data_IF_901614406124
#
_entry.id   IF_901614406124
#
_cell.length_a   1.000
_cell.length_b   1.000
_cell.length_c   1.000
_cell.angle_alpha   90.00
_cell.angle_beta   90.00
_cell.angle_gamma   90.00
#
_symmetry.space_group_name_H-M   'P 1'
#
loop_
_entity.id
_entity.type
_entity.pdbx_description
1 polymer ?
#
# COMPACT_ATOMS: atom_id res chain seq x y z
N UNK A 1 39.18 38.92 -35.14
CA UNK A 1 38.83 38.76 -33.83
C UNK A 1 37.35 38.39 -33.44
N UNK A 2 36.59 39.20 -33.55
CA UNK A 2 35.32 39.35 -32.97
C UNK A 2 34.55 38.28 -32.94
N UNK A 3 34.22 37.26 -33.78
CA UNK A 3 34.06 35.93 -33.93
C UNK A 3 34.06 34.90 -32.89
N UNK A 4 35.27 34.59 -32.59
CA UNK A 4 35.70 33.95 -31.41
C UNK A 4 35.09 34.34 -30.07
N UNK A 5 35.12 35.62 -29.49
CA UNK A 5 34.61 36.33 -28.10
C UNK A 5 33.23 35.86 -28.53
N UNK A 6 32.40 36.00 -29.62
CA UNK A 6 31.27 35.91 -29.61
C UNK A 6 30.12 34.08 -29.10
N UNK A 7 31.42 33.81 -29.79
CA UNK A 7 31.44 32.02 -29.74
C UNK A 7 31.54 31.48 -28.52
N UNK A 8 32.84 32.11 -27.66
CA UNK A 8 32.56 31.83 -26.12
C UNK A 8 31.54 32.47 -25.19
N UNK A 9 31.39 33.82 -25.59
CA UNK A 9 30.28 34.44 -25.25
C UNK A 9 28.48 33.71 -25.09
N UNK A 10 28.75 33.35 -26.40
CA UNK A 10 27.26 32.22 -26.77
C UNK A 10 27.46 30.80 -25.48
N UNK A 11 28.68 30.57 -25.65
CA UNK A 11 28.78 29.47 -25.07
C UNK A 11 28.57 29.57 -22.87
N UNK A 12 29.27 30.43 -22.88
CA UNK A 12 28.56 30.71 -20.99
C UNK A 12 27.47 31.29 -21.00
N UNK A 13 26.48 31.84 -21.90
CA UNK A 13 25.19 31.82 -21.65
C UNK A 13 24.71 30.48 -21.51
N UNK A 14 24.76 29.59 -22.34
CA UNK A 14 24.20 28.57 -22.70
C UNK A 14 24.84 27.63 -21.35
N UNK A 15 25.65 27.34 -20.86
CA UNK A 15 26.54 26.67 -19.75
C UNK A 15 25.70 27.37 -18.45
N UNK A 16 25.54 28.90 -18.15
CA UNK A 16 24.31 29.56 -17.19
C UNK A 16 23.26 28.85 -17.45
N UNK A 17 22.94 29.16 -18.69
CA UNK A 17 20.92 28.44 -18.33
C UNK A 17 21.30 27.03 -18.08
N UNK A 18 21.80 26.38 -18.53
CA UNK A 18 21.74 24.92 -18.20
C UNK A 18 22.35 24.67 -16.59
N UNK A 19 22.85 25.46 -16.02
CA UNK A 19 22.99 25.56 -14.35
C UNK A 19 21.76 26.08 -13.87
N UNK A 20 21.10 26.88 -14.09
CA UNK A 20 19.88 27.55 -13.71
C UNK A 20 19.38 26.35 -13.84
N UNK A 21 18.90 26.36 -14.58
CA UNK A 21 17.58 25.47 -15.07
C UNK A 21 18.00 23.40 -14.51
N UNK A 22 19.24 23.32 -14.05
CA UNK A 22 19.63 22.22 -13.17
C UNK A 22 19.24 22.37 -11.86
N UNK A 23 19.85 23.24 -11.40
CA UNK A 23 19.48 23.97 -10.13
C UNK A 23 18.29 23.89 -9.52
N UNK A 24 17.21 24.70 -10.58
CA UNK A 24 15.82 24.81 -10.35
C UNK A 24 15.17 23.29 -10.14
N UNK A 25 15.19 22.43 -10.57
CA UNK A 25 15.22 21.40 -10.93
C UNK A 25 15.43 20.31 -9.59
N UNK A 26 16.63 20.54 -9.38
CA UNK A 26 17.26 20.08 -8.13
C UNK A 26 16.38 20.60 -6.72
N UNK A 27 16.50 21.99 -6.74
CA UNK A 27 15.36 22.95 -5.60
C UNK A 27 14.03 21.33 -5.80
N UNK A 28 12.94 21.70 -6.93
CA UNK A 28 11.72 20.92 -6.81
C UNK A 28 12.29 19.60 -6.59
N UNK A 29 13.12 18.62 -6.92
CA UNK A 29 13.21 17.33 -6.44
C UNK A 29 13.67 17.80 -4.71
N UNK A 30 14.23 18.59 -4.20
CA UNK A 30 14.64 18.17 -3.01
C UNK A 30 13.19 18.56 -2.15
N UNK A 31 12.88 19.80 -2.29
CA UNK A 31 10.99 19.54 -2.10
C UNK A 31 10.19 18.39 -2.35
N UNK A 32 10.44 17.62 -3.16
CA UNK A 32 9.24 16.74 -3.46
C UNK A 32 9.72 15.92 -2.52
N UNK A 33 11.24 15.58 -2.11
CA UNK A 33 11.66 14.53 -0.93
C UNK A 33 11.19 14.63 0.44
N UNK A 34 11.46 16.24 0.35
CA UNK A 34 11.06 16.66 1.92
C UNK A 34 9.82 15.90 1.94
N UNK A 35 8.87 16.53 1.03
CA UNK A 35 6.82 16.82 1.30
C UNK A 35 7.01 14.94 0.76
N UNK A 36 7.36 14.40 0.29
CA UNK A 36 7.36 12.82 0.83
C UNK A 36 7.32 12.65 2.19
N UNK A 37 8.83 12.84 2.56
CA UNK A 37 9.21 12.51 3.70
C UNK A 37 8.35 12.71 4.98
N UNK A 38 7.82 13.77 4.87
CA UNK A 38 6.60 14.51 5.60
C UNK A 38 5.62 12.89 6.03
N UNK A 39 4.80 13.12 4.56
CA UNK A 39 4.26 12.38 4.63
C UNK A 39 4.04 10.67 5.05
N UNK A 40 5.70 10.36 4.50
CA UNK A 40 5.48 8.75 4.51
C UNK A 40 6.02 8.91 6.39
N UNK A 41 6.33 9.94 7.51
CA UNK A 41 6.63 10.17 8.54
C UNK A 41 5.35 9.56 9.47
N UNK A 42 4.29 10.55 8.54
CA UNK A 42 3.02 10.89 9.39
C UNK A 42 1.94 9.35 9.04
N UNK A 43 2.05 9.09 7.70
CA UNK A 43 1.53 7.33 7.44
C UNK A 43 2.04 6.23 8.63
N UNK A 44 3.01 6.66 8.54
CA UNK A 44 3.93 5.89 9.38
C UNK A 44 3.72 5.78 10.93
N UNK A 45 3.28 7.06 11.45
CA UNK A 45 2.86 7.20 12.79
C UNK A 45 1.25 7.10 12.84
N UNK A 46 0.54 7.05 11.94
CA UNK A 46 -1.16 6.58 11.76
C UNK A 46 -1.03 5.35 12.02
N UNK A 47 -0.29 4.34 11.16
CA UNK A 47 0.00 2.72 10.77
C UNK A 47 0.16 2.47 12.09
N UNK A 48 1.64 2.55 12.60
CA UNK A 48 1.94 2.25 13.99
C UNK A 48 1.27 2.11 14.98
N UNK A 49 0.28 3.60 15.23
CA UNK A 49 -0.43 3.70 16.28
C UNK A 49 -1.69 3.01 16.61
N UNK A 50 -2.38 2.43 14.99
CA UNK A 50 -3.13 1.37 15.68
C UNK A 50 -2.71 -0.15 14.67
N UNK A 51 -1.65 -0.72 14.72
CA UNK A 51 -0.59 -1.49 14.48
C UNK A 51 -0.94 -2.42 15.83
N UNK A 52 -1.39 -3.46 15.56
CA UNK A 52 -0.94 -4.94 16.76
C UNK A 52 -0.23 -5.39 16.28
N UNK A 53 1.00 -6.43 17.41
CA UNK A 53 1.49 -7.67 16.77
C UNK A 53 1.23 -8.63 16.77
N UNK A 54 1.44 -8.98 15.45
CA UNK A 54 1.03 -10.80 15.16
C UNK A 54 0.65 -11.50 15.95
N UNK A 55 0.35 -12.66 16.07
CA UNK A 55 0.28 -13.77 17.20
C UNK A 55 1.87 -14.81 16.65
N UNK A 56 2.12 -14.92 17.23
CA UNK A 56 3.37 -15.81 17.28
C UNK A 56 3.17 -17.31 17.31
N UNK A 57 3.25 -18.38 15.93
CA UNK A 57 3.19 -20.08 16.46
C UNK A 57 4.35 -20.02 16.46
N UNK A 58 4.80 -21.52 17.20
CA UNK A 58 5.86 -21.79 17.23
C UNK A 58 5.92 -23.97 15.99
N UNK A 59 6.87 -24.11 15.84
CA UNK A 59 6.77 -25.72 14.90
C UNK A 59 6.58 -26.63 16.12
N UNK A 60 5.51 -27.34 15.52
CA UNK A 60 4.49 -28.34 16.05
C UNK A 60 3.48 -27.89 16.52
N UNK A 61 3.06 -26.26 16.75
CA UNK A 61 1.77 -25.78 17.05
C UNK A 61 0.52 -26.54 16.01
N UNK A 62 -0.55 -26.96 16.72
CA UNK A 62 -1.69 -26.96 16.05
C UNK A 62 -2.44 -25.74 15.83
N UNK A 63 -2.86 -25.58 14.32
CA UNK A 63 -3.49 -24.54 13.72
C UNK A 63 -5.03 -24.36 13.25
N UNK A 64 -5.73 -23.63 13.22
CA UNK A 64 -6.66 -23.50 12.04
C UNK A 64 -6.58 -22.27 10.93
N UNK A 65 -7.10 -23.06 9.49
CA UNK A 65 -6.49 -21.61 8.36
C UNK A 65 -7.85 -21.47 8.21
N UNK A 66 -7.94 -19.96 7.64
CA UNK A 66 -8.90 -18.78 8.03
C UNK A 66 -9.14 -19.46 6.19
N UNK A 67 -10.59 -19.95 5.87
CA UNK A 67 -11.09 -19.84 4.39
C UNK A 67 -11.48 -18.71 4.15
N UNK A 68 -10.44 -18.67 2.73
CA UNK A 68 -10.23 -17.35 2.17
C UNK A 68 -11.02 -16.96 0.49
N UNK A 69 -11.62 -17.93 -0.23
CA UNK A 69 -12.66 -18.33 -1.16
C UNK A 69 -13.70 -18.94 -0.29
N UNK A 70 -15.03 -17.76 -0.69
CA UNK A 70 -16.18 -18.63 -0.33
C UNK A 70 -17.04 -18.82 -1.78
N UNK A 71 -16.87 -20.28 -2.35
CA UNK A 71 -17.70 -20.53 -2.84
C UNK A 71 -19.01 -20.61 -3.42
N UNK A 72 -19.86 -20.72 -4.15
CA UNK A 72 -21.28 -20.49 -4.15
C UNK A 72 -21.67 -21.96 -3.69
N UNK A 73 -22.40 -21.28 -2.79
CA UNK A 73 -23.38 -22.85 -2.02
C UNK A 73 -22.60 -22.89 -0.65
N UNK A 74 -21.54 -21.98 -0.47
CA UNK A 74 -20.46 -22.17 0.88
C UNK A 74 -21.42 -21.34 1.91
N UNK A 75 -22.59 -21.20 2.08
CA UNK A 75 -23.47 -20.47 3.68
C UNK A 75 -23.49 -21.44 4.61
N UNK A 76 -23.02 -22.66 4.61
CA UNK A 76 -23.30 -23.54 5.61
C UNK A 76 -21.63 -24.08 6.26
N UNK A 77 -21.14 -23.26 5.25
CA UNK A 77 -19.43 -24.27 5.56
C UNK A 77 -18.34 -23.51 6.40
N UNK A 78 -17.65 -23.88 7.23
CA UNK A 78 -17.16 -23.71 8.11
C UNK A 78 -15.86 -22.29 7.80
N UNK A 79 -15.66 -21.24 8.55
CA UNK A 79 -14.73 -20.42 8.51
C UNK A 79 -13.39 -20.66 8.42
N UNK A 80 -13.29 -21.57 9.26
CA UNK A 80 -11.78 -22.38 9.37
C UNK A 80 -11.89 -23.51 8.75
N UNK A 81 -10.61 -23.73 8.44
CA UNK A 81 -11.03 -24.93 8.16
C UNK A 81 -9.78 -26.07 8.85
N UNK A 82 -9.49 -27.13 9.20
CA UNK A 82 -9.54 -28.23 10.47
C UNK A 82 -7.38 -27.91 10.77
N UNK A 83 -7.51 -29.01 11.77
CA UNK A 83 -6.54 -28.67 12.13
C UNK A 83 -5.25 -28.91 11.02
N UNK A 84 -4.23 -27.47 11.46
CA UNK A 84 -2.87 -27.83 10.58
C UNK A 84 -2.13 -27.69 11.86
N UNK A 85 -0.73 -28.66 11.42
CA UNK A 85 0.60 -28.32 12.39
C UNK A 85 1.77 -27.45 11.47
N UNK A 86 2.14 -26.66 12.34
CA UNK A 86 2.78 -25.51 11.55
C UNK A 86 4.11 -26.84 11.58
N UNK A 87 4.88 -26.76 10.34
CA UNK A 87 6.05 -27.24 9.90
C UNK A 87 7.42 -26.35 10.03
N UNK A 88 7.14 -25.08 9.18
CA UNK A 88 8.40 -23.91 9.23
C UNK A 88 7.52 -22.73 9.60
N UNK A 89 8.93 -21.63 10.43
CA UNK A 89 8.23 -20.89 10.57
C UNK A 89 9.16 -19.62 9.53
N UNK A 90 8.51 -19.17 8.62
CA UNK A 90 8.95 -17.86 7.61
C UNK A 90 9.05 -17.27 8.16
N UNK A 91 9.73 -16.21 7.07
CA UNK A 91 10.13 -14.52 7.38
C UNK A 91 8.73 -14.02 7.40
N UNK A 92 8.52 -12.03 7.94
CA UNK A 92 7.06 -11.92 7.76
C UNK A 92 5.57 -12.01 8.07
N UNK A 93 5.93 -12.78 9.35
CA UNK A 93 4.59 -13.58 10.15
C UNK A 93 4.19 -14.48 9.66
N UNK A 94 4.67 -15.63 8.73
CA UNK A 94 4.51 -16.20 8.04
C UNK A 94 4.70 -17.42 8.49
N UNK A 95 4.17 -18.53 8.04
CA UNK A 95 4.05 -20.32 8.77
C UNK A 95 4.05 -21.24 7.30
N UNK A 96 4.63 -22.21 7.18
CA UNK A 96 3.98 -23.41 6.56
C UNK A 96 3.79 -24.41 7.61
N UNK A 97 2.81 -24.77 6.61
CA UNK A 97 1.62 -25.23 7.66
C UNK A 97 1.16 -26.50 6.95
N UNK A 98 1.20 -27.79 7.36
CA UNK A 98 1.05 -29.24 7.21
C UNK A 98 -0.57 -29.64 7.93
N UNK A 99 -1.06 -30.33 6.65
CA UNK A 99 -2.97 -30.96 7.20
C UNK A 99 -2.80 -31.96 7.94
N UNK A 100 -3.23 -32.27 9.15
CA UNK A 100 -3.52 -32.91 10.10
C UNK A 100 -4.72 -33.59 9.78
N UNK A 101 -4.68 -35.31 9.88
CA UNK A 101 -5.91 -35.80 9.68
C UNK A 101 -7.06 -35.55 8.17
N UNK A 102 -7.97 -36.04 8.59
CA UNK A 102 -8.64 -36.15 6.75
C UNK A 102 -10.03 -34.84 7.31
N UNK A 103 -9.72 -33.89 6.23
CA UNK A 103 -10.80 -32.85 6.56
C UNK A 103 -10.65 -31.66 4.99
N UNK A 104 -11.44 -31.10 4.77
CA UNK A 104 -11.23 -30.31 3.80
C UNK A 104 -9.61 -29.15 3.66
N UNK A 105 -9.32 -29.04 2.36
CA UNK A 105 -8.22 -27.86 2.07
C UNK A 105 -7.11 -29.06 2.08
N UNK A 106 -6.16 -27.55 1.62
CA UNK A 106 -5.19 -28.43 0.98
C UNK A 106 -4.02 -29.02 1.67
N UNK A 107 -3.19 -29.79 0.74
CA UNK A 107 -2.18 -30.64 1.97
C UNK A 107 -0.97 -30.18 2.95
N UNK A 108 -0.40 -29.07 2.16
CA UNK A 108 0.17 -27.69 2.64
C UNK A 108 0.24 -26.62 2.00
N UNK A 109 0.47 -25.77 2.90
CA UNK A 109 0.49 -24.14 2.51
C UNK A 109 1.33 -23.36 3.18
N UNK A 110 1.23 -22.01 2.75
CA UNK A 110 1.84 -21.29 3.80
C UNK A 110 1.14 -20.01 3.95
N UNK A 111 0.71 -19.74 5.01
CA UNK A 111 -0.42 -18.52 4.95
C UNK A 111 0.35 -17.76 6.27
N UNK A 112 -0.30 -16.03 6.68
CA UNK A 112 0.31 -15.27 7.46
C UNK A 112 -0.65 -15.43 8.86
N UNK A 113 0.34 -15.11 9.60
CA UNK A 113 -0.38 -15.29 10.94
C UNK A 113 -1.88 -14.88 11.08
N UNK A 114 -2.35 -13.61 10.60
CA UNK A 114 -3.59 -13.12 10.29
C UNK A 114 -4.35 -13.98 10.11
N UNK A 115 -3.93 -14.77 9.56
CA UNK A 115 -5.55 -15.94 9.10
C UNK A 115 -5.49 -17.33 9.74
N UNK A 116 -4.30 -17.65 10.67
CA UNK A 116 -3.84 -18.41 11.23
C UNK A 116 -4.74 -18.04 12.89
N UNK A 117 -5.82 -18.99 13.58
CA UNK A 117 -6.21 -19.15 14.30
C UNK A 117 -5.75 -20.71 15.63
N UNK A 118 -5.18 -20.49 16.80
CA UNK A 118 -4.82 -21.81 17.58
C UNK A 118 -5.70 -22.33 17.65
N UNK A 119 -5.48 -24.26 17.44
CA UNK A 119 -6.25 -25.44 17.56
C UNK A 119 -6.46 -25.53 19.00
N UNK A 120 -7.78 -25.44 19.40
CA UNK A 120 -7.85 -25.76 20.78
C UNK A 120 -8.45 -27.28 21.36
N UNK A 121 -7.98 -28.50 21.28
CA UNK A 121 -8.84 -29.73 21.45
C UNK A 121 -10.03 -29.53 22.56
N UNK A 122 -11.03 -29.52 22.34
CA UNK A 122 -12.22 -29.70 23.22
C UNK A 122 -13.11 -28.32 23.10
N UNK A 123 -13.00 -27.27 22.24
CA UNK A 123 -13.42 -26.33 22.44
C UNK A 123 -14.71 -26.27 21.30
N UNK A 124 -15.83 -26.42 21.36
CA UNK A 124 -16.64 -26.01 20.69
C UNK A 124 -16.88 -25.03 19.69
N UNK A 125 -16.43 -24.87 18.80
CA UNK A 125 -16.65 -23.53 17.96
C UNK A 125 -17.94 -22.82 17.48
N UNK A 126 -18.58 -22.63 19.16
CA UNK A 126 -19.50 -21.74 19.04
C UNK A 126 -19.50 -20.69 18.65
N UNK A 127 -19.82 -19.98 17.51
CA UNK A 127 -19.91 -18.39 17.31
C UNK A 127 -19.25 -17.67 18.25
N UNK A 128 -17.86 -17.63 18.58
CA UNK A 128 -17.59 -16.51 19.70
C UNK A 128 -16.94 -15.09 18.43
N UNK A 129 -17.82 -14.67 17.90
CA UNK A 129 -17.71 -13.48 17.36
C UNK A 129 -16.69 -12.42 18.09
N UNK A 130 -15.52 -12.69 18.78
CA UNK A 130 -14.66 -12.17 19.25
C UNK A 130 -14.22 -10.70 18.47
N UNK A 131 -15.43 -9.56 18.37
CA UNK A 131 -14.84 -8.19 17.66
C UNK A 131 -14.39 -8.09 19.04
N UNK A 132 -13.18 -7.44 18.93
CA UNK A 132 -12.27 -6.46 19.66
C UNK A 132 -12.58 -5.28 19.16
N UNK A 133 -13.74 -4.54 19.57
CA UNK A 133 -13.92 -3.17 19.20
C UNK A 133 -13.16 -2.60 20.61
N UNK A 134 -11.98 -2.08 20.34
CA UNK A 134 -11.39 -1.18 20.96
C UNK A 134 -12.05 0.30 21.25
N UNK A 135 -13.07 0.35 21.81
CA UNK A 135 -13.93 1.92 21.59
C UNK A 135 -13.16 2.28 23.04
N UNK A 136 -11.96 3.03 22.64
CA UNK A 136 -11.06 4.16 23.47
C UNK A 136 -11.77 5.50 22.56
N UNK A 137 -13.06 6.26 22.90
CA UNK A 137 -13.61 7.24 22.88
C UNK A 137 -12.53 8.07 23.48
N UNK A 138 -11.40 8.69 22.20
CA UNK A 138 -10.68 9.89 22.66
C UNK A 138 -11.28 11.13 22.46
N UNK A 139 -11.87 11.89 23.25
CA UNK A 139 -12.44 12.95 23.01
C UNK A 139 -11.36 14.44 22.95
N UNK A 140 -11.19 14.38 21.12
CA UNK A 140 -10.73 15.39 20.84
C UNK A 140 -11.09 16.37 20.56
N UNK A 141 -11.76 17.22 21.97
CA UNK A 141 -12.24 19.06 21.23
C UNK A 141 -10.74 19.59 21.00
N UNK A 142 -10.57 20.12 19.48
CA UNK A 142 -9.56 20.92 19.56
C UNK A 142 -9.91 21.63 18.36
N UNK A 143 -10.53 23.49 18.60
CA UNK A 143 -10.14 23.76 17.15
C UNK A 143 -9.54 23.56 16.23
N UNK A 144 -10.04 23.31 15.22
CA UNK A 144 -9.77 23.56 13.20
C UNK A 144 -9.87 24.35 13.38
N UNK A 145 -8.82 25.58 13.35
CA UNK A 145 -8.84 27.48 12.94
C UNK A 145 -8.38 26.96 11.50
N UNK A 146 -9.17 27.62 10.70
CA UNK A 146 -8.91 27.95 9.40
C UNK A 146 -8.31 28.62 8.88
N UNK A 147 -7.42 27.70 8.18
CA UNK A 147 -6.24 28.58 7.05
C UNK A 147 -7.17 29.36 6.53
N UNK A 148 -6.75 30.68 6.67
CA UNK A 148 -6.86 32.20 5.98
C UNK A 148 -6.02 31.98 4.92
N UNK A 149 -7.16 31.91 3.92
CA UNK A 149 -7.28 32.65 2.67
C UNK A 149 -6.60 34.12 2.38
N UNK A 150 -5.49 34.78 1.76
CA UNK A 150 -5.29 35.77 1.30
C UNK A 150 -4.84 36.14 0.25
N UNK A 151 -5.82 37.10 -0.38
CA UNK A 151 -6.01 37.82 -1.23
C UNK A 151 -6.27 37.19 -2.73
N UNK A 152 -7.38 37.56 -3.65
CA UNK A 152 -6.97 38.49 -4.53
C UNK A 152 -8.51 38.01 -5.95
N UNK A 153 -9.03 39.18 -6.07
CA UNK A 153 -9.77 39.28 -7.54
C UNK A 153 -11.13 38.13 -8.18
N UNK A 154 -11.85 38.86 -7.23
CA UNK A 154 -12.70 39.19 -8.25
C UNK A 154 -12.92 39.74 -9.81
N UNK A 155 -13.15 38.77 -10.57
CA UNK A 155 -13.64 38.80 -11.84
C UNK A 155 -14.89 38.10 -12.23
N UNK A 156 -16.45 38.87 -12.26
CA UNK A 156 -17.77 38.06 -12.50
C UNK A 156 -17.70 37.61 -13.70
N UNK A 157 -18.23 36.42 -13.61
CA UNK A 157 -18.86 35.77 -15.03
C UNK A 157 -20.55 35.38 -15.01
N UNK A 158 -20.68 35.99 -15.21
CA UNK A 158 -22.51 35.85 -15.06
C UNK A 158 -23.04 34.74 -15.20
N UNK A 159 -24.33 34.46 -15.19
CA UNK A 159 -24.97 33.10 -14.93
C UNK A 159 -25.58 33.03 -16.42
N UNK A 160 -25.09 32.10 -17.02
CA UNK A 160 -25.77 31.22 -18.12
C UNK A 160 -26.30 30.27 -17.89
N UNK A 161 -27.55 29.81 -17.99
CA UNK A 161 -28.58 29.14 -18.42
C UNK A 161 -27.86 28.09 -19.36
N UNK A 162 -27.94 26.97 -19.69
CA UNK A 162 -28.36 26.34 -20.56
C UNK A 162 -27.42 24.63 -20.81
N UNK A 163 -28.63 23.83 -20.83
CA UNK A 163 -27.86 22.80 -21.60
C UNK A 163 -26.74 21.57 -21.73
N UNK A 164 -27.86 20.01 -20.86
CA UNK A 164 -26.58 19.25 -20.37
C UNK A 164 -26.06 18.36 -21.09
N UNK A 165 -24.78 17.79 -20.74
CA UNK A 165 -24.88 16.26 -21.29
C UNK A 165 -23.85 14.98 -20.57
N UNK A 166 -24.93 14.15 -20.47
CA UNK A 166 -23.96 13.19 -19.99
C UNK A 166 -23.58 12.53 -20.72
N UNK A 167 -22.30 12.21 -20.19
CA UNK A 167 -20.77 11.34 -21.10
C UNK A 167 -20.24 10.40 -20.02
N UNK A 168 -20.61 9.48 -20.17
CA UNK A 168 -20.14 8.09 -19.29
C UNK A 168 -18.82 8.01 -19.67
N UNK A 169 -18.16 7.99 -18.60
CA UNK A 169 -16.73 8.04 -18.34
C UNK A 169 -16.62 6.92 -18.25
N UNK A 170 -16.31 5.30 -18.54
CA UNK A 170 -15.53 4.84 -18.66
C UNK A 170 -13.78 4.55 -18.19
N UNK A 171 -13.60 4.39 -17.13
CA UNK A 171 -12.11 4.33 -16.39
C UNK A 171 -11.93 2.88 -17.34
N UNK A 172 -10.63 3.21 -17.63
CA UNK A 172 -9.77 2.94 -18.52
C UNK A 172 -8.99 2.33 -17.51
N UNK A 173 -8.33 1.15 -17.44
CA UNK A 173 -7.18 0.05 -16.66
C UNK A 173 -5.87 0.44 -17.13
N UNK A 174 -4.89 0.70 -16.05
CA UNK A 174 -3.63 1.09 -16.11
C UNK A 174 -2.61 0.00 -16.39
N UNK A 175 -2.53 0.14 -17.45
CA UNK A 175 -1.10 -0.90 -17.92
C UNK A 175 0.23 -0.75 -17.16
N UNK A 176 0.15 -2.34 -16.71
CA UNK A 176 1.54 -2.48 -15.82
C UNK A 176 2.19 -2.65 -17.13
N UNK A 177 3.23 -2.01 -16.83
CA UNK A 177 4.80 -2.57 -17.92
C UNK A 177 5.46 -3.79 -17.51
N UNK A 178 5.56 -4.45 -18.26
CA UNK A 178 6.23 -5.90 -17.86
C UNK A 178 7.66 -5.66 -18.20
N UNK A 179 8.07 -5.90 -16.68
CA UNK A 179 9.48 -6.06 -16.67
C UNK A 179 10.21 -7.44 -17.52
N UNK A 180 10.15 -7.42 -18.68
CA UNK A 180 11.32 -7.97 -19.38
C UNK A 180 11.94 -7.78 -20.85
N UNK A 181 13.22 -6.91 -20.63
CA UNK A 181 14.05 -7.32 -21.24
C UNK A 181 15.26 -6.95 -20.99
N UNK A 182 16.66 -8.53 -20.22
CA UNK A 182 17.74 -7.74 -19.75
C UNK A 182 18.56 -9.15 -19.68
N UNK A 183 18.39 -10.00 -21.15
CA UNK A 183 19.53 -11.20 -20.92
C UNK A 183 19.88 -11.00 -22.67
N UNK A 184 21.07 -10.35 -22.66
CA UNK A 184 21.43 -10.17 -24.22
C UNK A 184 23.36 -9.89 -23.86
N UNK A 185 23.62 -11.43 -24.38
CA UNK A 185 25.20 -11.60 -24.86
C UNK A 185 26.40 -11.58 -23.24
N UNK A 186 26.86 -13.04 -23.36
CA UNK A 186 27.94 -13.15 -23.06
C UNK A 186 28.31 -14.48 -23.47
N UNK A 187 29.76 -14.36 -24.28
CA UNK A 187 30.17 -15.81 -25.49
C UNK A 187 30.29 -15.69 -26.79
N UNK A 188 30.58 -14.09 -26.92
CA UNK A 188 31.30 -14.91 -28.35
C UNK A 188 33.12 -14.24 -28.26
N UNK A 189 33.91 -14.96 -27.81
CA UNK A 189 35.28 -14.61 -28.25
C UNK A 189 36.22 -16.05 -27.11
#
# INVERSE_FOLDING_TARGET
MRLRNFIELKKIIEDELISTVRDERQALRDQGREAIGKIQQENRRTYNKKRMKANIYKRGDLVAIKRTQVAPGSKFSTKYLGPYQVSDVLCADRYAVVKVGEHEGPQATTVSADHLKRWLPGFDDSDTDDESHNNDVIDIEEHRSPMSLQNGRDVGIEKRSGVGNSTNRQRSPILTRSRAAAQRAVLRN
#
